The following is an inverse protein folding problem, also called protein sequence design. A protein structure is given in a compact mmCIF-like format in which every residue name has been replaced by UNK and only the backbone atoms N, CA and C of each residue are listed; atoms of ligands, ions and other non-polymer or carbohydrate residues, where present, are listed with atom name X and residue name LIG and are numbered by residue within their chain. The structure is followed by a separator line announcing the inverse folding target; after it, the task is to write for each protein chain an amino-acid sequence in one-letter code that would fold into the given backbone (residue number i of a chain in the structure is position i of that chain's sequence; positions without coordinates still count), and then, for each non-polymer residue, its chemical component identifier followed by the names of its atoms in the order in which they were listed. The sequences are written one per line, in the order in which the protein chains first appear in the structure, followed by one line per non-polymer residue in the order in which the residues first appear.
data_IF_479921564090
#
_entry.id   IF_479921564090
#
_cell.length_a   1.000
_cell.length_b   1.000
_cell.length_c   1.000
_cell.angle_alpha   90.00
_cell.angle_beta   90.00
_cell.angle_gamma   90.00
#
_symmetry.space_group_name_H-M   'P 1'
#
loop_
_entity.id
_entity.type
_entity.pdbx_description
1 polymer ?
#
# COMPACT_ATOMS: atom_id res chain seq x y z
N UNK A 1 -16.65 20.93 12.75
CA UNK A 1 -14.92 20.97 12.57
C UNK A 1 -14.41 19.96 12.68
N UNK A 2 -14.45 18.80 12.06
CA UNK A 2 -13.52 17.80 12.11
C UNK A 2 -12.21 17.90 11.29
N UNK A 3 -11.04 17.63 12.12
CA UNK A 3 -9.24 18.03 11.65
C UNK A 3 -9.73 17.45 10.56
N UNK A 4 -9.29 18.03 9.47
CA UNK A 4 -8.52 17.42 8.08
C UNK A 4 -7.19 16.87 8.79
N UNK A 5 -6.72 15.93 9.12
CA UNK A 5 -5.38 15.50 9.22
C UNK A 5 -5.03 15.20 8.24
N UNK A 6 -4.36 15.69 6.87
CA UNK A 6 -3.34 15.56 6.01
C UNK A 6 -2.23 14.88 6.68
N UNK A 7 -2.04 13.24 6.50
CA UNK A 7 -1.07 12.96 7.33
C UNK A 7 0.63 13.00 6.42
N UNK A 8 0.91 14.22 6.38
CA UNK A 8 2.11 13.99 5.49
C UNK A 8 3.16 12.80 5.08
N UNK A 9 2.79 12.06 4.33
CA UNK A 9 4.03 10.84 4.41
C UNK A 9 5.13 11.49 4.48
N UNK A 10 6.05 11.43 5.86
CA UNK A 10 7.56 11.60 5.65
C UNK A 10 8.34 10.34 5.29
N UNK A 11 8.89 10.43 4.28
CA UNK A 11 10.09 9.78 3.53
C UNK A 11 11.18 9.16 4.52
N UNK A 12 11.75 10.56 5.10
CA UNK A 12 13.16 10.30 6.35
C UNK A 12 12.24 9.39 7.66
N UNK A 13 11.52 9.36 7.91
CA UNK A 13 11.07 8.27 8.88
C UNK A 13 11.10 6.82 9.02
N UNK A 14 12.13 6.10 9.73
CA UNK A 14 12.11 4.96 10.20
C UNK A 14 10.81 3.54 10.45
N UNK A 15 10.24 4.28 11.17
CA UNK A 15 8.90 3.54 11.83
C UNK A 15 7.90 4.25 11.32
N UNK A 16 6.42 3.72 10.79
CA UNK A 16 5.00 4.38 10.67
C UNK A 16 4.35 3.30 12.00
N UNK A 17 3.00 4.04 12.70
CA UNK A 17 2.02 3.15 13.29
C UNK A 17 1.28 2.75 12.42
N UNK A 18 0.24 2.22 12.68
CA UNK A 18 -0.88 1.31 11.81
C UNK A 18 -1.85 2.78 11.14
N UNK A 19 -1.97 3.83 11.96
CA UNK A 19 -2.89 4.81 11.99
C UNK A 19 -2.73 5.57 10.72
N UNK A 20 -1.02 5.67 10.85
CA UNK A 20 -0.19 6.37 9.56
C UNK A 20 0.02 5.41 8.14
N UNK A 21 0.05 4.39 8.31
CA UNK A 21 -0.15 3.63 7.62
C UNK A 21 -1.81 3.20 6.31
N UNK A 22 -2.36 2.94 7.24
CA UNK A 22 -3.57 2.96 6.74
C UNK A 22 -4.05 4.28 6.09
N UNK A 23 -4.07 5.54 6.42
CA UNK A 23 -3.75 6.94 6.27
C UNK A 23 -3.09 6.84 4.82
N UNK A 24 -2.15 6.37 4.94
CA UNK A 24 -1.38 6.59 3.61
C UNK A 24 -1.84 5.59 2.13
N UNK A 25 -1.85 4.62 2.94
CA UNK A 25 -2.62 2.91 2.02
C UNK A 25 -4.34 3.61 1.54
N UNK A 26 -4.54 4.68 2.36
CA UNK A 26 -6.61 4.46 2.28
C UNK A 26 -7.17 2.88 2.25
N UNK A 27 -6.68 2.51 3.14
CA UNK A 27 -7.64 1.22 3.83
C UNK A 27 -7.80 1.29 5.10
N UNK A 28 -8.56 0.11 5.81
CA UNK A 28 -9.44 0.56 6.91
C UNK A 28 -7.65 -0.41 7.64
N UNK A 29 -7.19 0.46 9.18
CA UNK A 29 -6.71 -0.28 10.11
C UNK A 29 -6.61 -2.02 10.16
N UNK A 30 -8.17 -2.36 9.96
CA UNK A 30 -8.45 -3.50 10.43
C UNK A 30 -7.75 -4.93 9.37
N UNK A 31 -8.09 -4.22 7.80
CA UNK A 31 -7.39 -5.03 6.61
C UNK A 31 -6.05 -5.31 6.88
N UNK A 32 -5.40 -3.87 7.79
CA UNK A 32 -3.94 -4.40 7.78
C UNK A 32 -3.27 -5.35 8.92
N UNK A 33 -4.26 -5.13 9.72
CA UNK A 33 -3.98 -6.12 11.36
C UNK A 33 -4.61 -7.88 10.63
N UNK A 34 -5.41 -7.65 9.19
CA UNK A 34 -5.71 -8.96 8.90
C UNK A 34 -4.79 -9.28 7.95
N UNK A 35 -4.16 -8.78 7.16
CA UNK A 35 -3.11 -8.77 6.16
C UNK A 35 -2.08 -8.74 6.62
N UNK A 36 -1.95 -8.47 7.96
CA UNK A 36 -0.47 -9.09 8.98
C UNK A 36 -0.40 -10.22 9.03
N UNK A 37 -1.64 -10.69 9.41
CA UNK A 37 -1.96 -12.48 9.68
C UNK A 37 -1.97 -13.28 8.42
N UNK A 38 -2.61 -13.16 7.37
CA UNK A 38 -2.47 -13.86 6.38
C UNK A 38 -0.57 -13.68 5.06
N UNK A 39 -0.21 -12.65 5.25
CA UNK A 39 0.83 -12.34 5.15
C UNK A 39 2.12 -12.25 5.80
N UNK A 40 1.98 -13.15 6.93
CA UNK A 40 2.99 -13.13 7.62
C UNK A 40 4.85 -13.39 7.16
N UNK A 41 4.53 -14.19 5.68
CA UNK A 41 5.83 -14.22 5.61
C UNK A 41 6.70 -12.87 4.33
N UNK A 42 5.80 -11.94 4.73
CA UNK A 42 6.31 -10.68 3.85
C UNK A 42 5.99 -9.41 4.25
N UNK A 43 5.24 -9.12 5.55
CA UNK A 43 5.39 -8.13 6.35
C UNK A 43 5.48 -8.65 7.87
N UNK A 44 6.36 -8.10 8.49
CA UNK A 44 6.71 -8.87 10.31
C UNK A 44 6.22 -7.08 10.96
N UNK A 45 6.18 -6.66 11.35
CA UNK A 45 5.98 -5.23 11.95
C UNK A 45 6.67 -5.55 12.87
N UNK A 46 7.44 -4.73 13.22
CA UNK A 46 8.57 -4.74 14.84
C UNK A 46 7.18 -4.37 16.03
N UNK A 47 7.69 -4.58 16.96
CA UNK A 47 6.57 -4.26 18.07
C UNK A 47 7.27 -3.50 19.01
N UNK A 48 6.72 -2.33 19.29
CA UNK A 48 7.23 -1.37 20.71
C UNK A 48 7.26 -2.24 22.02
N UNK A 49 8.00 -1.74 22.85
CA UNK A 49 7.65 -1.98 24.29
C UNK A 49 6.43 -2.10 24.62
N UNK A 50 5.60 -0.66 24.14
CA UNK A 50 4.01 -0.61 24.20
C UNK A 50 3.17 -2.05 23.93
N UNK A 51 3.90 -2.37 23.05
CA UNK A 51 2.85 -3.95 21.88
C UNK A 51 2.21 -3.23 20.68
N UNK A 52 2.59 -2.01 20.52
CA UNK A 52 2.10 -1.10 19.25
C UNK A 52 2.31 -1.69 17.86
N UNK A 53 2.60 -1.51 17.06
CA UNK A 53 2.74 -2.61 15.46
C UNK A 53 3.32 -0.61 15.15
N UNK A 54 4.73 -1.65 14.39
CA UNK A 54 5.64 -0.35 13.67
C UNK A 54 5.88 -0.80 12.65
N UNK A 55 5.42 0.06 11.65
CA UNK A 55 5.68 -0.45 10.14
C UNK A 55 7.03 -0.10 9.25
N UNK A 56 8.44 -0.50 8.68
CA UNK A 56 9.05 -0.13 7.67
C UNK A 56 8.81 0.38 6.95
N UNK A 57 9.72 1.21 5.87
CA UNK A 57 8.99 1.82 4.31
C UNK A 57 9.01 0.62 3.83
N UNK A 58 9.63 -0.63 4.05
CA UNK A 58 9.81 -1.82 2.86
C UNK A 58 8.15 -2.83 3.28
N UNK A 59 7.39 -2.79 4.73
CA UNK A 59 6.15 -3.09 4.83
C UNK A 59 5.66 -2.69 4.31
N UNK A 60 5.42 -1.10 4.25
CA UNK A 60 4.39 -0.05 3.52
C UNK A 60 4.25 -0.32 1.76
N UNK A 61 5.54 -0.74 1.25
CA UNK A 61 5.86 -1.02 -0.09
C UNK A 61 5.21 -2.43 -0.45
N UNK A 62 5.14 -3.33 0.27
CA UNK A 62 4.71 -4.95 0.14
C UNK A 62 3.11 -4.53 0.76
N UNK A 63 2.78 -3.80 1.61
CA UNK A 63 1.20 -3.55 1.99
C UNK A 63 0.52 -2.83 0.52
N UNK A 64 1.19 -2.21 -0.49
CA UNK A 64 1.08 -1.60 -1.44
C UNK A 64 0.72 -2.17 -2.47
N UNK A 65 1.60 -3.34 -2.65
CA UNK A 65 1.62 -4.47 -3.90
C UNK A 65 0.49 -5.68 -3.57
N UNK A 66 0.35 -5.51 -2.23
CA UNK A 66 -1.14 -6.41 -1.68
C UNK A 66 -2.67 -5.84 -2.06
N UNK A 67 -2.04 -4.62 -1.77
CA UNK A 67 -3.56 -3.78 -1.98
C UNK A 67 -3.69 -3.75 -3.54
N UNK A 68 -2.49 -3.58 -4.31
CA UNK A 68 -2.82 -3.90 -5.98
C UNK A 68 -3.38 -5.13 -6.10
N UNK A 69 -3.00 -6.19 -5.65
CA UNK A 69 -3.20 -7.24 -6.03
C UNK A 69 -4.71 -7.83 -5.46
N UNK A 70 -5.05 -7.39 -4.62
CA UNK A 70 -6.33 -7.79 -3.98
C UNK A 70 -7.71 -6.49 -4.24
N UNK A 71 -7.04 -5.45 -4.63
CA UNK A 71 -8.17 -4.64 -4.90
C UNK A 71 -8.68 -4.34 -6.05
N UNK A 72 -7.15 -4.03 -7.13
CA UNK A 72 -7.38 -3.72 -8.27
C UNK A 72 -7.19 -4.78 -9.46
N UNK A 73 -6.69 -6.15 -9.32
CA UNK A 73 -6.65 -7.21 -9.78
C UNK A 73 -7.70 -8.06 -9.59
N UNK A 74 -8.52 -8.14 -8.26
CA UNK A 74 -9.66 -8.48 -7.84
C UNK A 74 -9.14 -10.38 -7.14
N UNK A 75 -7.49 -10.92 -7.03
CA UNK A 75 -7.16 -11.84 -6.59
C UNK A 75 -7.89 -11.95 -5.03
N UNK A 76 -7.71 -13.50 -4.94
CA UNK A 76 -8.05 -14.05 -3.86
C UNK A 76 -6.32 -13.62 -2.90
N UNK A 77 -6.31 -13.68 -1.48
CA UNK A 77 -5.64 -13.19 -0.77
C UNK A 77 -4.34 -14.16 -0.94
N UNK A 78 -4.88 -15.49 -0.74
CA UNK A 78 -3.95 -16.79 -1.12
C UNK A 78 -2.96 -17.05 -2.52
N UNK A 79 -3.90 -16.35 -3.84
CA UNK A 79 -3.65 -16.13 -4.94
C UNK A 79 -2.78 -14.61 -4.87
N UNK A 80 -2.85 -14.12 -4.30
CA UNK A 80 -1.55 -12.53 -4.35
C UNK A 80 -0.77 -12.82 -3.59
N UNK A 81 -0.61 -13.75 -2.21
CA UNK A 81 0.96 -14.36 -1.36
C UNK A 81 1.58 -15.07 -2.21
N UNK A 82 0.93 -16.49 -3.45
CA UNK A 82 1.83 -16.99 -4.20
C UNK A 82 2.35 -15.97 -5.41
N UNK A 83 1.81 -15.16 -5.60
CA UNK A 83 2.44 -14.47 -6.71
C UNK A 83 3.30 -13.22 -6.54
N UNK A 84 3.01 -12.67 -4.97
CA UNK A 84 4.40 -12.30 -4.79
C UNK A 84 5.64 -12.71 -4.30
N UNK A 85 4.61 -14.37 -4.48
CA UNK A 85 6.52 -14.87 -3.63
C UNK A 85 6.93 -15.36 -5.60
N UNK A 86 6.26 -15.34 -5.99
CA UNK A 86 7.04 -16.12 -7.73
C UNK A 86 7.47 -14.98 -8.36
N UNK A 87 6.66 -13.51 -8.36
CA UNK A 87 6.63 -12.68 -9.66
C UNK A 87 6.99 -11.21 -8.76
N UNK A 88 7.78 -10.97 -7.78
CA UNK A 88 7.63 -10.11 -7.12
C UNK A 88 8.28 -8.76 -8.20
N UNK A 89 9.15 -9.00 -9.00
CA UNK A 89 9.69 -8.33 -9.59
C UNK A 89 8.43 -7.98 -11.13
N UNK A 90 7.72 -8.91 -11.36
CA UNK A 90 6.76 -8.88 -12.02
C UNK A 90 5.44 -7.86 -11.90
N UNK A 91 5.13 -8.14 -10.37
CA UNK A 91 4.32 -7.54 -10.17
C UNK A 91 4.83 -5.67 -9.59
N UNK A 92 5.98 -5.63 -9.29
CA UNK A 92 6.77 -3.80 -8.96
C UNK A 92 6.55 -3.73 -11.02
N UNK A 93 7.01 -3.98 -12.00
CA UNK A 93 6.83 -4.06 -13.13
C UNK A 93 5.51 -3.19 -13.65
N UNK A 94 4.50 -4.16 -13.32
CA UNK A 94 2.99 -3.82 -13.49
C UNK A 94 2.70 -2.56 -13.17
N UNK A 95 3.30 -2.51 -11.73
CA UNK A 95 2.74 -1.25 -11.14
C UNK A 95 3.14 0.55 -11.75
N UNK A 96 4.21 0.21 -12.26
CA UNK A 96 4.92 1.45 -12.54
C UNK A 96 4.52 1.57 -13.28
N UNK A 97 4.09 0.41 -14.93
CA UNK A 97 3.57 0.63 -15.66
C UNK A 97 1.85 1.68 -15.72
N UNK A 98 1.29 0.87 -14.86
CA UNK A 98 -0.09 1.36 -14.25
C UNK A 98 -0.02 2.76 -13.96
N UNK A 99 0.92 3.23 -13.06
CA UNK A 99 1.47 4.68 -12.79
C UNK A 99 1.63 5.30 -13.75
N UNK A 100 2.22 5.43 -14.90
CA UNK A 100 2.85 6.06 -15.64
C UNK A 100 1.51 6.07 -16.60
N UNK A 101 0.80 4.99 -17.11
CA UNK A 101 -0.82 5.31 -17.82
C UNK A 101 -1.92 5.97 -17.31
N UNK A 102 -1.87 5.94 -15.91
CA UNK A 102 -2.92 6.92 -14.83
C UNK A 102 -2.06 8.48 -15.04
N UNK A 103 -0.77 8.54 -15.16
CA UNK A 103 -0.79 9.61 -14.91
C UNK A 103 -0.56 10.50 -16.74
N UNK A 104 -0.60 9.64 -18.00
CA UNK A 104 -0.80 10.05 -19.08
C UNK A 104 -2.58 10.65 -19.52
N UNK A 105 -3.25 9.57 -18.60
CA UNK A 105 -4.64 9.33 -18.45
C UNK A 105 -5.12 11.11 -17.95
N UNK A 106 -4.91 11.33 -16.77
CA UNK A 106 -4.72 12.42 -16.13
C UNK A 106 -4.33 14.06 -17.06
N UNK A 107 -3.29 13.59 -18.00
CA UNK A 107 -2.62 15.22 -18.45
C UNK A 107 -3.55 14.89 -19.77
N UNK A 108 -4.27 13.99 -20.91
CA UNK A 108 -5.23 13.89 -21.22
C UNK A 108 -6.54 14.42 -20.94
N UNK A 109 -6.49 13.96 -19.57
CA UNK A 109 -8.63 14.04 -19.21
C UNK A 109 -8.29 15.64 -19.26
N UNK A 110 -7.06 16.57 -18.89
CA UNK A 110 -6.87 17.48 -18.33
C UNK A 110 -7.17 18.74 -19.31
N UNK A 111 -6.68 18.41 -20.46
CA UNK A 111 -6.04 19.28 -21.88
C UNK A 111 -7.52 18.74 -22.09
N UNK A 112 -8.23 17.55 -22.05
CA UNK A 112 -9.76 17.70 -22.75
C UNK A 112 -10.74 18.70 -21.95
N UNK A 113 -10.82 18.79 -20.46
CA UNK A 113 -11.19 19.62 -19.85
C UNK A 113 -10.99 21.31 -19.86
N UNK A 114 -10.40 21.41 -20.53
CA UNK A 114 -9.86 23.04 -21.14
C UNK A 114 -10.15 23.21 -22.52
N UNK A 115 -10.77 22.38 -22.91
CA UNK A 115 -11.99 22.73 -24.46
C UNK A 115 -13.15 23.13 -23.97
#
# INVERSE_FOLDING_TARGET
MAKEKTNEFNPNKLYYSISEVASYLDIAESNIRFWEKEFEAFVKPQRTAKGNRQFTMKDIEVLKQIKYLVKDCGMTLDGASKRLSKNRTDVEANMEIVSKLEGIKEMLVGIKNEM
#
